data_IF_748468114014
#
_entry.id   IF_748468114014
#
_cell.length_a   1.000
_cell.length_b   1.000
_cell.length_c   1.000
_cell.angle_alpha   90.00
_cell.angle_beta   90.00
_cell.angle_gamma   90.00
#
_symmetry.space_group_name_H-M   'P 1'
#
loop_
_entity.id
_entity.type
_entity.pdbx_description
1 polymer ?
#
# COMPACT_ATOMS: atom_id res chain seq x y z
N UNK A 1 5.51 10.44 -14.67
CA UNK A 1 4.52 11.73 -15.26
C UNK A 1 4.36 12.08 -16.26
N UNK A 2 3.56 12.57 -17.75
CA UNK A 2 3.32 12.76 -18.77
C UNK A 2 4.33 13.80 -18.62
N UNK A 3 4.50 14.94 -17.85
CA UNK A 3 4.92 15.95 -17.78
C UNK A 3 6.78 15.94 -17.96
N UNK A 4 6.90 14.83 -17.50
CA UNK A 4 9.01 14.67 -17.34
C UNK A 4 9.29 14.48 -18.68
N UNK A 5 8.00 13.65 -20.01
CA UNK A 5 8.61 13.19 -21.21
C UNK A 5 8.57 14.10 -21.72
N UNK A 6 7.57 15.34 -21.62
CA UNK A 6 7.48 16.15 -22.76
C UNK A 6 8.17 17.49 -22.53
N UNK A 7 8.91 17.63 -21.33
CA UNK A 7 9.64 18.77 -20.69
C UNK A 7 11.12 18.54 -20.12
N UNK A 8 11.99 19.07 -20.31
CA UNK A 8 13.22 18.84 -19.47
C UNK A 8 13.39 18.76 -18.01
N UNK A 9 12.11 18.22 -17.50
CA UNK A 9 12.20 18.62 -15.90
C UNK A 9 13.25 17.28 -15.21
N UNK A 10 14.06 17.83 -14.69
CA UNK A 10 15.38 17.24 -13.93
C UNK A 10 14.67 17.56 -12.18
N UNK A 11 15.14 16.17 -11.33
CA UNK A 11 15.16 15.57 -10.31
C UNK A 11 15.97 16.91 -9.82
N UNK A 12 15.03 17.96 -8.70
CA UNK A 12 16.21 19.28 -8.19
C UNK A 12 16.38 18.28 -6.73
N UNK A 13 15.59 17.97 -5.89
CA UNK A 13 16.00 17.52 -4.77
C UNK A 13 14.93 16.50 -4.26
N UNK A 14 15.09 15.90 -3.35
CA UNK A 14 14.59 14.48 -2.77
C UNK A 14 14.01 14.69 -1.22
N UNK A 15 12.94 14.75 -1.01
CA UNK A 15 12.19 15.26 0.54
C UNK A 15 12.54 13.88 1.26
N UNK A 16 12.98 14.46 2.24
CA UNK A 16 13.65 13.69 3.70
C UNK A 16 12.65 13.67 4.14
N UNK A 17 12.51 12.73 5.17
CA UNK A 17 11.37 12.39 6.40
C UNK A 17 12.07 12.24 7.56
N UNK A 18 11.45 12.70 8.63
CA UNK A 18 12.41 12.15 9.81
C UNK A 18 12.34 11.09 10.24
N UNK A 19 11.60 9.86 9.86
CA UNK A 19 11.64 8.71 10.08
C UNK A 19 12.69 7.67 9.85
N UNK A 20 13.19 8.49 8.30
CA UNK A 20 14.46 7.46 8.14
C UNK A 20 15.84 8.07 7.96
N UNK A 21 17.09 7.58 8.02
CA UNK A 21 18.12 8.41 7.90
C UNK A 21 18.72 8.02 6.20
N UNK A 22 17.82 7.04 5.32
CA UNK A 22 18.52 6.85 4.20
C UNK A 22 16.93 7.05 3.13
N UNK A 23 17.38 7.90 2.60
CA UNK A 23 16.00 9.14 2.15
C UNK A 23 15.66 8.18 0.42
N UNK A 24 15.77 6.89 -0.08
CA UNK A 24 15.19 6.30 -0.93
C UNK A 24 14.94 4.78 0.36
N UNK A 25 14.85 4.84 1.41
CA UNK A 25 14.09 3.76 1.76
C UNK A 25 13.22 4.67 3.12
N UNK A 26 12.47 5.45 3.02
CA UNK A 26 11.83 6.32 3.67
C UNK A 26 10.19 6.10 3.57
N UNK A 27 9.60 5.27 2.74
CA UNK A 27 7.75 5.00 2.58
C UNK A 27 8.54 3.18 2.54
N UNK A 28 6.80 3.21 3.49
CA UNK A 28 6.94 1.68 4.03
C UNK A 28 5.46 1.32 3.08
N UNK A 29 4.68 0.45 2.98
CA UNK A 29 3.36 0.23 2.78
C UNK A 29 3.07 -1.23 4.07
N UNK A 30 1.96 -1.20 4.63
CA UNK A 30 1.28 -1.61 5.75
C UNK A 30 -0.25 -2.76 4.90
N UNK A 31 -0.03 -3.86 5.68
CA UNK A 31 -1.44 -4.40 5.30
C UNK A 31 -1.48 -4.54 6.60
N UNK A 32 -3.02 -4.20 6.54
CA UNK A 32 -3.83 -4.15 8.05
C UNK A 32 -5.02 -4.36 8.00
N UNK A 33 -5.58 -5.52 9.36
CA UNK A 33 -6.15 -6.17 9.50
C UNK A 33 -6.55 -6.25 10.69
N UNK A 34 -7.76 -7.09 11.51
CA UNK A 34 -8.12 -6.89 12.62
C UNK A 34 -7.38 -7.96 13.53
N UNK A 35 -7.02 -7.23 14.72
CA UNK A 35 -6.19 -8.35 15.63
C UNK A 35 -7.14 -9.94 15.61
N UNK A 36 -8.60 -9.59 15.66
CA UNK A 36 -9.16 -11.02 15.81
C UNK A 36 -9.24 -11.93 14.42
N UNK A 37 -8.66 -11.18 13.28
CA UNK A 37 -9.10 -12.01 12.21
C UNK A 37 -7.68 -13.16 11.67
N UNK A 38 -8.27 -14.20 11.21
CA UNK A 38 -7.21 -15.44 10.72
C UNK A 38 -6.02 -14.99 9.97
N UNK A 39 -5.86 -13.60 10.08
CA UNK A 39 -4.75 -13.22 8.28
C UNK A 39 -3.42 -12.94 9.73
N UNK A 40 -2.17 -13.98 9.79
CA UNK A 40 -1.78 -13.38 10.54
C UNK A 40 -0.56 -13.66 10.22
N UNK A 41 0.32 -13.76 8.71
CA UNK A 41 1.35 -13.77 7.94
C UNK A 41 0.90 -13.38 6.38
N UNK A 42 1.46 -12.59 5.75
CA UNK A 42 1.27 -12.25 3.94
C UNK A 42 0.84 -13.02 2.96
N UNK A 43 0.94 -14.45 3.34
CA UNK A 43 0.47 -15.36 2.45
C UNK A 43 -0.75 -15.97 3.05
N UNK A 44 -1.81 -15.15 4.11
CA UNK A 44 -3.13 -15.88 4.40
C UNK A 44 -3.93 -14.91 3.69
N UNK A 45 -3.24 -13.76 3.22
CA UNK A 45 -4.51 -12.56 2.30
C UNK A 45 -4.52 -13.24 1.43
N UNK A 46 -4.66 -14.17 0.27
CA UNK A 46 -4.98 -15.12 -0.43
C UNK A 46 -6.09 -14.59 -1.05
N UNK A 47 -7.05 -14.94 -0.18
CA UNK A 47 -8.50 -15.41 -0.31
C UNK A 47 -9.40 -13.94 0.32
N UNK A 48 -8.55 -12.91 0.77
CA UNK A 48 -9.05 -12.22 1.87
C UNK A 48 -9.89 -11.32 0.63
N UNK A 49 -10.75 -10.24 1.12
CA UNK A 49 -10.94 -8.93 0.38
C UNK A 49 -10.02 -8.01 0.73
N UNK A 50 -9.86 -7.68 0.02
CA UNK A 50 -8.32 -6.69 -0.57
C UNK A 50 -8.54 -5.19 -1.11
N UNK A 51 -8.23 -4.08 -0.16
CA UNK A 51 -8.66 -3.22 -0.93
C UNK A 51 -7.28 -1.98 -0.71
N UNK A 52 -7.28 -1.32 -1.93
CA UNK A 52 -5.83 -0.26 -1.27
C UNK A 52 -6.88 1.10 -2.29
N UNK A 53 -5.87 2.15 -1.94
CA UNK A 53 -6.58 3.45 -2.90
C UNK A 53 -6.51 3.46 -4.47
N UNK A 54 -5.64 3.02 -4.76
CA UNK A 54 -5.32 3.32 -6.20
C UNK A 54 -3.99 2.14 -6.45
N UNK A 55 -4.28 1.62 -8.17
CA UNK A 55 -2.99 0.74 -8.54
C UNK A 55 -2.13 1.60 -8.71
N UNK A 56 -1.70 2.80 -8.85
CA UNK A 56 -0.43 3.82 -8.85
C UNK A 56 -0.08 4.35 -7.24
N UNK A 57 -0.56 4.14 -6.28
CA UNK A 57 -0.28 4.42 -5.29
C UNK A 57 1.19 3.62 -4.34
N UNK A 58 1.86 4.52 -4.72
CA UNK A 58 3.71 4.09 -4.61
C UNK A 58 3.40 3.52 -3.02
N UNK A 59 3.07 4.60 -1.76
CA UNK A 59 3.66 3.61 -0.83
C UNK A 59 2.16 2.88 -0.15
N UNK A 60 0.84 2.91 -0.52
CA UNK A 60 -0.15 2.34 -0.37
C UNK A 60 -0.49 0.58 -1.33
N UNK A 61 0.09 0.57 -2.30
CA UNK A 61 0.08 -0.31 -2.63
C UNK A 61 1.54 -1.25 -3.64
N UNK A 62 2.36 0.09 -4.41
CA UNK A 62 2.85 -0.68 -5.68
C UNK A 62 4.73 -0.93 -4.35
N UNK A 63 4.95 -0.27 -3.54
CA UNK A 63 5.96 -0.61 -2.47
C UNK A 63 5.80 -2.38 -2.10
N UNK A 64 4.59 -2.60 -1.61
CA UNK A 64 3.95 -4.27 -1.25
C UNK A 64 4.37 -4.81 -2.00
N UNK A 65 3.52 -5.00 -3.47
CA UNK A 65 3.86 -5.58 -4.53
C UNK A 65 4.77 -6.24 -4.85
N UNK A 66 5.69 -4.82 -4.96
CA UNK A 66 7.56 -5.17 -5.02
C UNK A 66 8.03 -6.10 -4.06
N UNK A 67 7.50 -5.71 -3.49
CA UNK A 67 8.83 -7.02 -2.28
C UNK A 67 7.75 -7.80 -2.25
N UNK A 68 6.49 -8.22 -2.74
CA UNK A 68 5.60 -9.77 -2.67
C UNK A 68 5.81 -10.35 -3.81
N UNK A 69 5.84 -9.83 -5.02
CA UNK A 69 6.90 -10.14 -6.13
C UNK A 69 8.43 -10.75 -6.13
N UNK A 70 9.07 -10.14 -5.12
CA UNK A 70 10.25 -10.05 -4.87
C UNK A 70 10.44 -11.29 -4.42
N UNK A 71 9.65 -11.98 -3.51
CA UNK A 71 9.54 -12.93 -2.71
C UNK A 71 8.41 -14.46 -2.56
N UNK A 72 8.07 -14.14 -4.07
CA UNK A 72 6.81 -15.03 -5.29
C UNK A 72 5.81 -15.59 -4.65
N UNK A 73 5.37 -14.55 -3.39
CA UNK A 73 4.35 -15.27 -2.93
C UNK A 73 2.91 -15.37 -3.56
N UNK A 74 2.47 -14.50 -4.71
CA UNK A 74 1.54 -14.30 -5.24
C UNK A 74 1.69 -14.68 -6.84
N UNK A 75 1.01 -14.62 -7.45
CA UNK A 75 0.99 -14.90 -9.34
C UNK A 75 -0.26 -13.30 -9.29
N UNK A 76 0.04 -12.84 -11.15
CA UNK A 76 -0.61 -11.72 -11.38
C UNK A 76 -1.77 -11.91 -11.04
N UNK A 77 -2.86 -13.53 -11.24
CA UNK A 77 -4.07 -13.15 -10.77
C UNK A 77 -4.33 -12.83 -9.34
N UNK A 78 -3.71 -12.80 -8.52
CA UNK A 78 -3.79 -12.12 -7.01
C UNK A 78 -4.16 -10.53 -6.97
N UNK A 79 -3.48 -10.02 -7.50
CA UNK A 79 -2.88 -8.68 -7.98
C UNK A 79 -4.58 -7.87 -8.27
N UNK A 80 -5.54 -8.57 -9.12
CA UNK A 80 -7.09 -8.37 -9.78
C UNK A 80 -8.01 -8.28 -8.92
N UNK A 81 -7.53 -9.22 -7.75
CA UNK A 81 -9.05 -9.07 -6.55
C UNK A 81 -8.48 -8.16 -6.10
N UNK A 82 -7.84 -6.88 -5.80
CA UNK A 82 -7.55 -5.99 -5.13
C UNK A 82 -8.65 -4.55 -5.52
N UNK A 83 -9.07 -4.82 -4.60
CA UNK A 83 -10.52 -3.31 -4.95
C UNK A 83 -9.55 -2.38 -4.73
N UNK A 84 -9.63 -1.25 -5.63
CA UNK A 84 -9.33 0.10 -6.00
C UNK A 84 -10.43 1.19 -5.58
N UNK A 85 -10.88 1.87 -4.17
CA UNK A 85 -11.75 2.36 -3.69
C UNK A 85 -11.62 4.04 -4.12
N UNK A 86 -10.02 4.52 -3.91
CA UNK A 86 -9.72 6.00 -4.18
C UNK A 86 -9.54 6.97 -2.97
N UNK A 87 -9.47 7.67 -2.69
CA UNK A 87 -8.95 8.43 -1.62
C UNK A 87 -10.61 9.26 -0.98
N UNK A 88 -10.42 8.74 0.23
CA UNK A 88 -9.26 9.45 1.13
C UNK A 88 -8.79 7.85 1.87
N UNK A 89 -7.62 8.22 1.94
CA UNK A 89 -6.46 6.33 2.53
C UNK A 89 -7.48 5.88 4.09
N UNK A 90 -7.73 6.91 5.20
CA UNK A 90 -8.15 6.83 6.44
C UNK A 90 -9.31 5.86 6.08
N UNK A 91 -10.07 6.15 5.52
CA UNK A 91 -11.72 5.54 4.70
C UNK A 91 -11.10 3.44 5.02
N UNK A 92 -10.00 3.30 4.38
CA UNK A 92 -10.23 2.12 4.06
C UNK A 92 -9.41 0.80 6.04
N UNK A 93 -8.82 2.19 6.40
CA UNK A 93 -8.63 1.36 7.98
C UNK A 93 -10.23 1.27 8.60
N UNK A 94 -11.07 2.45 8.45
CA UNK A 94 -12.74 2.63 8.84
C UNK A 94 -13.24 1.13 8.32
N UNK A 95 -13.00 0.86 6.99
CA UNK A 95 -13.93 -0.15 5.82
C UNK A 95 -13.14 -1.93 6.89
N UNK A 96 -12.00 -1.57 7.08
CA UNK A 96 -11.49 -3.03 8.08
C UNK A 96 -11.84 -3.33 9.69
N UNK A 97 -12.02 -2.19 10.64
CA UNK A 97 -13.05 -1.98 11.22
C UNK A 97 -14.31 -2.40 11.46
N UNK A 98 -14.88 -2.19 10.36
CA UNK A 98 -16.36 -1.70 9.81
C UNK A 98 -16.74 -3.46 9.10
N UNK A 99 -15.60 -4.78 9.31
CA UNK A 99 -15.75 -5.89 8.86
C UNK A 99 -16.30 -5.84 7.17
N UNK A 100 -15.96 -4.25 6.73
CA UNK A 100 -16.37 -4.44 4.99
C UNK A 100 -15.69 -5.03 4.25
N UNK A 101 -13.89 -5.02 4.70
CA UNK A 101 -13.00 -5.75 4.22
C UNK A 101 -12.37 -6.25 4.94
N UNK A 102 -11.88 -7.24 4.84
CA UNK A 102 -10.97 -7.80 5.58
C UNK A 102 -9.31 -7.47 5.54
N UNK A 103 -8.61 -6.96 4.70
CA UNK A 103 -7.35 -6.38 4.81
C UNK A 103 -7.11 -4.79 3.86
N UNK A 104 -6.91 -3.98 4.43
CA UNK A 104 -6.56 -2.46 4.53
C UNK A 104 -4.47 -3.00 3.43
N UNK A 105 -4.57 -2.11 2.53
CA UNK A 105 -3.03 -1.91 2.27
C UNK A 105 -2.95 -0.30 1.87
N UNK A 106 -2.19 0.07 2.95
CA UNK A 106 -1.98 1.95 3.03
C UNK A 106 -0.83 2.08 3.38
N UNK A 107 -0.25 2.88 3.30
CA UNK A 107 1.02 3.52 3.53
C UNK A 107 1.50 3.56 5.41
N UNK A 108 2.51 3.44 5.72
CA UNK A 108 2.67 3.05 6.77
C UNK A 108 2.06 3.78 8.15
N UNK A 109 2.13 5.05 7.91
CA UNK A 109 1.56 6.18 9.06
C UNK A 109 0.58 6.24 9.06
N UNK A 110 -0.30 6.36 8.08
CA UNK A 110 -1.66 5.98 8.13
C UNK A 110 -2.71 6.15 9.24
N UNK A 111 -2.35 4.66 10.04
CA UNK A 111 -3.00 4.56 11.39
C UNK A 111 -2.59 5.39 12.29
N UNK A 112 -1.25 6.17 12.50
CA UNK A 112 -1.15 6.54 13.77
C UNK A 112 -1.76 8.38 13.38
N UNK A 113 -1.62 8.66 12.56
CA UNK A 113 -2.21 10.21 11.25
C UNK A 113 -3.62 10.25 11.52
N UNK A 114 -4.65 9.76 11.72
CA UNK A 114 -5.92 9.21 11.67
C UNK A 114 -6.49 10.05 12.87
#
# INVERSE_FOLDING_TARGET
>A
TKLAREYPINWLATQKTAYSNVPNKSIASVVVVREESPFKTLRDINEASIAAVSEKAFGGFLALRYELDKLGYFNSSFFETIHFTGPPTDQLILDVIDDQIDVAIVPACTLENM
#
